data_IF_249364474117
#
_entry.id   IF_249364474117
#
_cell.length_a   1.000
_cell.length_b   1.000
_cell.length_c   1.000
_cell.angle_alpha   90.00
_cell.angle_beta   90.00
_cell.angle_gamma   90.00
#
_symmetry.space_group_name_H-M   'P 1'
#
loop_
_entity.id
_entity.type
_entity.pdbx_description
1 polymer ?
#
# COMPACT_ATOMS: atom_id res chain seq x y z
N UNK A 1 -6.25 -2.43 -12.35
CA UNK A 1 -7.70 -2.86 -11.21
C UNK A 1 -7.73 -1.50 -10.83
N UNK A 2 -9.33 -1.59 -11.37
CA UNK A 2 -10.96 -0.80 -10.62
C UNK A 2 -10.89 -0.80 -9.05
N UNK A 3 -10.85 0.52 -8.81
CA UNK A 3 -11.01 0.37 -6.91
C UNK A 3 -12.35 1.06 -6.61
N UNK A 4 -13.21 -0.17 -5.97
CA UNK A 4 -15.00 0.45 -5.80
C UNK A 4 -14.69 1.78 -4.77
N UNK A 5 -15.49 2.68 -5.00
CA UNK A 5 -15.50 3.39 -3.17
C UNK A 5 -15.38 2.96 -1.98
N UNK A 6 -15.86 1.64 -2.04
CA UNK A 6 -16.00 1.31 -0.88
C UNK A 6 -14.53 0.45 -0.35
N UNK A 7 -13.61 0.02 -1.25
CA UNK A 7 -12.42 -0.50 -1.12
C UNK A 7 -11.79 0.76 -1.59
N UNK A 8 -11.85 2.12 -1.78
CA UNK A 8 -11.21 3.38 -1.57
C UNK A 8 -11.16 3.72 -0.28
N UNK A 9 -12.46 3.82 0.57
CA UNK A 9 -12.72 4.08 1.86
C UNK A 9 -12.04 3.01 2.89
N UNK A 10 -11.90 2.17 2.55
CA UNK A 10 -10.82 1.07 3.43
C UNK A 10 -8.98 1.26 3.37
N UNK A 11 -8.61 1.48 1.99
CA UNK A 11 -7.30 1.52 1.67
C UNK A 11 -6.70 3.28 2.63
N UNK A 12 -7.64 4.26 2.60
CA UNK A 12 -7.34 5.08 3.00
C UNK A 12 -7.83 5.97 4.65
N UNK A 13 -8.13 4.66 5.18
CA UNK A 13 -8.62 4.64 6.65
C UNK A 13 -7.22 5.40 7.51
N UNK A 14 -5.77 5.02 7.25
CA UNK A 14 -4.73 6.40 7.46
C UNK A 14 -5.24 7.87 7.61
N UNK A 15 -4.83 8.51 8.93
CA UNK A 15 -5.13 9.91 8.18
C UNK A 15 -3.95 10.54 7.50
N UNK A 16 -3.16 10.25 7.53
CA UNK A 16 -1.80 10.63 6.54
C UNK A 16 -2.09 10.39 5.08
N UNK A 17 -2.95 9.14 4.82
CA UNK A 17 -3.03 8.57 3.47
C UNK A 17 -4.03 9.62 3.57
N UNK A 18 -5.14 9.79 3.61
CA UNK A 18 -6.16 10.42 3.75
C UNK A 18 -6.02 11.76 3.37
N UNK A 19 -5.17 12.54 4.03
CA UNK A 19 -4.47 14.08 4.25
C UNK A 19 -3.99 14.08 2.39
N UNK A 20 -3.27 13.32 2.48
CA UNK A 20 -2.05 13.32 1.13
C UNK A 20 -3.44 13.10 -0.29
N UNK A 21 -4.40 12.32 -0.37
CA UNK A 21 -5.22 12.20 -1.36
C UNK A 21 -6.46 12.94 -1.18
N UNK A 22 -6.79 13.92 -0.04
CA UNK A 22 -7.68 14.96 -0.57
C UNK A 22 -6.73 16.34 -1.16
N UNK A 23 -5.44 16.24 -0.71
CA UNK A 23 -4.64 17.43 -1.84
C UNK A 23 -4.87 17.15 -3.09
N UNK A 24 -5.01 15.86 -3.22
CA UNK A 24 -4.84 15.53 -5.02
C UNK A 24 -6.18 16.18 -5.57
N UNK A 25 -6.42 17.10 -7.14
CA UNK A 25 -7.34 16.64 -7.65
C UNK A 25 -8.20 16.12 -7.75
N UNK A 26 -9.52 15.99 -8.01
CA UNK A 26 -9.93 14.84 -8.84
C UNK A 26 -9.92 14.54 -9.83
N UNK A 27 -9.07 15.07 -10.41
CA UNK A 27 -8.58 14.38 -12.02
C UNK A 27 -7.11 13.49 -11.44
N UNK A 28 -6.84 13.59 -10.51
CA UNK A 28 -5.88 12.90 -10.07
C UNK A 28 -6.08 11.86 -9.30
N UNK A 29 -7.04 11.82 -8.23
CA UNK A 29 -7.37 11.06 -7.04
C UNK A 29 -7.87 9.75 -7.73
N UNK A 30 -8.71 9.47 -8.38
CA UNK A 30 -8.56 7.76 -9.02
C UNK A 30 -7.01 6.94 -9.35
N UNK A 31 -6.09 7.66 -10.18
CA UNK A 31 -4.56 7.66 -10.43
C UNK A 31 -4.07 6.98 -9.18
N UNK A 32 -4.58 7.59 -8.13
CA UNK A 32 -3.69 7.59 -6.58
C UNK A 32 -3.97 6.88 -6.28
N UNK A 33 -4.97 6.36 -5.73
CA UNK A 33 -5.85 5.47 -5.49
C UNK A 33 -5.68 4.09 -6.14
N UNK A 34 -5.10 3.72 -7.24
CA UNK A 34 -5.12 2.46 -7.99
C UNK A 34 -3.82 2.25 -7.54
N UNK A 35 -2.69 3.19 -7.41
CA UNK A 35 -1.61 3.00 -7.34
C UNK A 35 -1.39 3.07 -5.82
N UNK A 36 -1.94 3.12 -4.86
CA UNK A 36 -1.52 2.65 -3.53
C UNK A 36 -2.16 1.36 -3.13
N UNK A 37 -3.48 1.01 -3.54
CA UNK A 37 -4.15 -0.34 -3.87
C UNK A 37 -3.10 -1.33 -4.36
N UNK A 38 -2.35 -0.69 -5.54
CA UNK A 38 -1.86 -1.77 -5.84
C UNK A 38 -0.51 -2.01 -4.91
N UNK A 39 -0.18 -1.19 -4.59
CA UNK A 39 1.32 -1.19 -3.79
C UNK A 39 0.97 -1.84 -2.43
N UNK A 40 -0.25 -1.96 -1.58
CA UNK A 40 -0.79 -2.37 -0.59
C UNK A 40 -1.21 -3.68 -0.81
N UNK A 41 -1.37 -4.03 -1.86
CA UNK A 41 -1.49 -5.74 -2.37
C UNK A 41 -0.29 -6.31 -2.35
N UNK A 42 0.80 -5.77 -3.48
CA UNK A 42 2.16 -6.28 -3.53
C UNK A 42 2.87 -6.62 -2.37
N UNK A 43 2.54 -5.88 -1.07
CA UNK A 43 3.17 -5.62 0.18
C UNK A 43 2.22 -7.24 0.93
N UNK A 44 1.43 -7.02 1.01
CA UNK A 44 0.64 -8.07 1.10
C UNK A 44 0.81 -9.32 0.69
N UNK A 45 1.76 -9.73 -0.72
CA UNK A 45 2.06 -10.67 -0.90
C UNK A 45 3.35 -10.86 -0.71
N UNK A 46 4.03 -9.72 -0.50
CA UNK A 46 5.18 -10.05 0.23
C UNK A 46 5.24 -10.67 1.82
N UNK A 47 4.08 -10.16 2.69
CA UNK A 47 3.85 -10.85 3.56
C UNK A 47 3.63 -12.44 3.05
N UNK A 48 3.21 -12.96 2.26
CA UNK A 48 2.49 -14.41 2.01
C UNK A 48 1.28 -14.28 2.57
N UNK A 49 0.61 -13.30 2.93
CA UNK A 49 -1.18 -13.29 3.31
C UNK A 49 -1.98 -12.69 2.87
N UNK A 50 -1.51 -12.32 1.59
CA UNK A 50 -2.49 -11.47 0.76
C UNK A 50 -3.52 -10.11 2.13
N UNK A 51 -4.80 -10.49 1.46
CA UNK A 51 -5.41 -9.63 2.68
C UNK A 51 -6.59 -10.20 3.68
N UNK A 52 -5.55 -11.47 4.53
CA UNK A 52 -6.14 -12.81 5.10
C UNK A 52 -5.34 -12.04 6.46
N UNK A 53 -5.85 -13.12 7.10
CA UNK A 53 -5.72 -13.60 8.74
C UNK A 53 -5.16 -11.96 9.33
N UNK A 54 -6.27 -11.64 9.26
CA UNK A 54 -6.50 -10.08 9.85
C UNK A 54 -5.71 -9.10 9.00
N UNK A 55 -5.02 -9.52 8.30
CA UNK A 55 -3.87 -8.32 7.63
C UNK A 55 -5.30 -7.09 6.81
N UNK A 56 -5.56 -5.94 6.93
CA UNK A 56 -5.79 -5.11 6.46
C UNK A 56 -5.02 -4.23 5.77
N UNK A 57 -5.95 -3.31 4.64
CA UNK A 57 -5.24 -2.41 3.81
C UNK A 57 -4.77 -1.24 4.53
N UNK A 58 -5.56 -0.72 5.74
CA UNK A 58 -5.25 0.29 6.23
C UNK A 58 -3.73 -0.06 7.07
N UNK A 59 -3.59 -1.19 7.46
CA UNK A 59 -2.26 -1.73 8.10
C UNK A 59 -0.95 -1.61 7.09
N UNK A 60 -1.12 -1.59 6.39
CA UNK A 60 0.43 -1.35 4.95
C UNK A 60 0.25 -0.05 4.38
N UNK A 61 0.78 1.10 5.11
CA UNK A 61 0.64 2.38 5.02
C UNK A 61 1.94 2.65 3.72
N UNK A 62 1.48 3.18 3.19
CA UNK A 62 2.30 4.13 1.62
C UNK A 62 2.55 4.99 1.82
N UNK A 63 3.69 5.63 2.17
CA UNK A 63 4.57 7.04 2.37
C UNK A 63 5.40 7.41 1.10
N UNK A 64 5.07 8.78 0.54
CA UNK A 64 5.23 9.19 0.13
C UNK A 64 6.91 10.25 0.40
N UNK A 65 7.87 9.59 -0.11
CA UNK A 65 9.04 10.42 0.30
C UNK A 65 9.92 10.74 -0.25
N UNK A 66 11.00 11.38 -0.45
CA UNK A 66 12.06 11.74 -0.76
C UNK A 66 12.82 10.74 -1.42
N UNK A 67 13.37 10.30 -2.39
CA UNK A 67 13.68 8.91 -2.67
C UNK A 67 12.92 7.82 -2.82
N UNK A 68 11.36 8.25 -2.90
CA UNK A 68 10.76 6.84 -3.23
C UNK A 68 9.69 6.56 -2.23
N UNK A 69 8.79 5.99 -2.96
CA UNK A 69 7.92 5.21 -2.13
C UNK A 69 8.48 4.35 -0.23
N UNK A 70 7.75 4.55 0.34
CA UNK A 70 7.68 3.49 1.89
C UNK A 70 6.97 2.97 2.67
N UNK A 71 7.58 1.81 3.04
CA UNK A 71 6.38 1.21 3.86
C UNK A 71 6.37 1.41 5.29
N UNK A 72 5.12 1.08 5.72
CA UNK A 72 5.18 1.30 6.92
C UNK A 72 4.32 0.63 7.42
N UNK A 73 4.18 -0.32 7.79
CA UNK A 73 3.73 -1.85 8.72
C UNK A 73 2.48 -1.44 10.45
N UNK A 74 1.72 -2.03 10.32
CA UNK A 74 0.84 -1.62 11.36
C UNK A 74 0.37 -2.44 11.84
N UNK A 75 -0.31 -2.67 13.32
CA UNK A 75 -1.31 -4.03 13.65
C UNK A 75 -0.55 -5.18 13.29
N UNK A 76 -1.68 -5.69 13.05
CA UNK A 76 -1.02 -7.25 12.30
C UNK A 76 -0.19 -7.34 11.57
N UNK A 77 0.01 -6.65 10.32
CA UNK A 77 0.65 -6.87 9.32
C UNK A 77 2.34 -6.75 10.06
N UNK A 78 2.43 -5.75 11.05
CA UNK A 78 3.89 -5.49 11.27
C UNK A 78 4.05 -6.96 12.82
N UNK A 79 3.14 -7.13 12.96
CA UNK A 79 3.29 -8.14 14.16
C UNK A 79 3.69 -9.85 12.46
N UNK A 80 3.15 -9.79 11.70
CA UNK A 80 3.22 -10.80 10.91
C UNK A 80 4.66 -11.00 10.06
N UNK A 81 5.04 -9.55 10.18
CA UNK A 81 6.46 -9.60 9.39
C UNK A 81 7.65 -9.57 10.34
N UNK A 82 7.12 -9.26 11.81
CA UNK A 82 8.10 -9.69 12.53
C UNK A 82 8.13 -11.35 12.65
N UNK A 83 7.06 -12.25 13.06
CA UNK A 83 7.30 -13.38 12.92
C UNK A 83 7.43 -14.17 12.06
N UNK A 84 7.94 -13.84 10.54
CA UNK A 84 8.16 -14.57 9.44
C UNK A 84 9.77 -13.81 9.27
N UNK A 85 10.42 -13.28 9.53
CA UNK A 85 11.45 -12.39 9.95
C UNK A 85 11.66 -11.75 8.24
N UNK A 86 11.19 -10.61 8.35
CA UNK A 86 11.19 -9.57 7.35
C UNK A 86 11.51 -8.56 8.03
N UNK A 87 12.71 -7.99 7.16
CA UNK A 87 13.65 -7.36 7.93
C UNK A 87 13.14 -5.82 7.00
N UNK A 88 13.23 -5.94 5.79
CA UNK A 88 13.17 -4.72 5.08
C UNK A 88 12.24 -5.08 3.78
N UNK A 89 11.52 -4.21 3.43
CA UNK A 89 10.82 -3.92 2.18
C UNK A 89 11.28 -3.12 1.00
N UNK A 90 11.34 -3.05 -0.10
CA UNK A 90 11.29 -2.34 -1.27
C UNK A 90 10.31 -2.20 -2.06
N UNK A 91 9.76 -0.99 -2.32
CA UNK A 91 8.73 -0.68 -3.09
C UNK A 91 8.51 -0.08 -4.35
N UNK A 92 8.46 -0.56 -5.64
CA UNK A 92 8.50 0.82 -6.70
C UNK A 92 7.21 0.63 -7.58
N UNK A 93 6.82 1.38 -7.69
CA UNK A 93 4.93 2.03 -8.33
C UNK A 93 5.60 2.99 -10.13
N UNK A 94 4.81 2.36 -10.82
CA UNK A 94 4.70 2.93 -11.79
C UNK A 94 3.07 3.02 -12.82
N UNK A 95 2.72 3.45 -13.14
CA UNK A 95 1.48 3.99 -13.85
C UNK A 95 1.50 4.44 -15.14
N UNK A 96 0.80 4.07 -16.20
CA UNK A 96 0.16 4.71 -17.61
C UNK A 96 -0.99 4.98 -17.19
N UNK A 97 -1.56 5.68 -18.41
CA UNK A 97 -3.04 6.16 -18.97
C UNK A 97 -3.85 5.14 -17.93
N UNK A 98 -3.85 3.77 -17.98
CA UNK A 98 -4.66 3.40 -17.81
C UNK A 98 -4.97 2.32 -16.65
N UNK A 99 -3.29 1.92 -16.16
CA UNK A 99 -2.99 0.91 -15.31
C UNK A 99 -2.02 1.61 -14.31
N UNK A 100 -1.76 0.98 -13.03
CA UNK A 100 -1.17 1.24 -12.22
C UNK A 100 -0.39 -0.28 -11.69
N UNK A 101 0.74 -0.30 -11.51
CA UNK A 101 1.50 -1.62 -11.10
C UNK A 101 2.45 -1.25 -9.72
N UNK A 102 2.65 -2.24 -8.86
CA UNK A 102 3.69 -1.74 -8.06
C UNK A 102 4.18 -3.34 -8.26
N UNK A 103 5.59 -3.15 -7.83
CA UNK A 103 6.52 -4.20 -7.78
C UNK A 103 6.97 -4.09 -5.94
N UNK A 104 6.97 -5.31 -4.98
CA UNK A 104 7.53 -5.19 -4.02
C UNK A 104 8.61 -6.44 -3.40
N UNK A 105 9.46 -6.34 -2.96
CA UNK A 105 10.48 -7.36 -2.44
C UNK A 105 10.44 -6.85 -1.00
N UNK A 106 10.96 -8.85 -0.28
CA UNK A 106 11.07 -8.44 1.19
C UNK A 106 12.45 -8.77 1.36
N UNK A 107 13.32 -8.26 2.14
CA UNK A 107 14.44 -8.97 2.50
C UNK A 107 14.41 -9.48 3.86
N UNK A 108 15.00 -10.91 4.39
CA UNK A 108 14.27 -11.84 5.59
C UNK A 108 15.59 -11.94 5.94
N UNK A 109 15.70 -12.45 7.83
CA UNK A 109 16.69 -13.48 8.04
C UNK A 109 16.49 -14.29 8.08
#
# INVERSE_FOLDING_TARGET
TRVSSSAASDVYKRQSEISLFLKKSPFAQAPFLAKNFAAKEAVSKVLGTGFSKGIRPKDIVIQRRYGGPKVELKGKAAKHAKEIGLKQISLSLTDTKSNAAAVATGIFN
#
